data_IF_796752722274
#
_entry.id   IF_796752722274
#
_cell.length_a   1.000
_cell.length_b   1.000
_cell.length_c   1.000
_cell.angle_alpha   90.00
_cell.angle_beta   90.00
_cell.angle_gamma   90.00
#
_symmetry.space_group_name_H-M   'P 1'
#
loop_
_entity.id
_entity.type
_entity.pdbx_description
1 polymer ?
#
# COMPACT_ATOMS: atom_id res chain seq x y z
N UNK A 1 -26.21 -22.84 26.91
CA UNK A 1 -26.86 -23.72 25.95
C UNK A 1 -25.14 -24.57 25.90
N UNK A 2 -25.39 -26.17 25.80
CA UNK A 2 -24.80 -26.64 24.95
C UNK A 2 -24.47 -26.02 23.65
N UNK A 3 -23.12 -26.13 23.28
CA UNK A 3 -22.41 -25.59 21.73
C UNK A 3 -22.49 -26.80 21.28
N UNK A 4 -23.39 -27.16 20.04
CA UNK A 4 -23.35 -28.30 19.05
C UNK A 4 -22.17 -28.35 17.67
N UNK A 5 -21.88 -29.29 17.67
CA UNK A 5 -20.84 -29.26 16.09
C UNK A 5 -21.14 -28.63 14.93
N UNK A 6 -22.69 -28.59 14.52
CA UNK A 6 -23.00 -27.61 13.59
C UNK A 6 -22.38 -25.68 13.90
N UNK A 7 -22.65 -25.06 15.35
CA UNK A 7 -22.57 -24.04 15.39
C UNK A 7 -20.70 -23.99 15.69
N UNK A 8 -20.13 -25.13 15.78
CA UNK A 8 -18.44 -25.27 15.21
C UNK A 8 -18.39 -24.69 14.02
N UNK A 9 -18.73 -25.75 12.88
CA UNK A 9 -18.79 -25.78 11.28
C UNK A 9 -18.82 -24.06 11.24
N UNK A 10 -19.96 -23.38 11.80
CA UNK A 10 -20.29 -22.36 11.15
C UNK A 10 -19.39 -21.19 12.09
N UNK A 11 -18.60 -21.40 12.83
CA UNK A 11 -17.47 -20.33 13.73
C UNK A 11 -16.27 -20.31 12.47
N UNK A 12 -15.82 -22.08 11.82
CA UNK A 12 -14.88 -22.00 10.81
C UNK A 12 -15.05 -21.66 9.57
N UNK A 13 -16.35 -21.44 9.04
CA UNK A 13 -16.04 -20.93 7.73
C UNK A 13 -16.52 -19.28 8.20
N UNK A 14 -16.80 -18.65 9.34
CA UNK A 14 -16.76 -17.36 9.76
C UNK A 14 -14.94 -16.87 9.74
N UNK A 15 -14.15 -18.05 10.77
CA UNK A 15 -13.25 -17.57 10.89
C UNK A 15 -12.01 -17.54 9.32
N UNK A 16 -12.43 -18.16 8.55
CA UNK A 16 -11.81 -18.31 6.88
C UNK A 16 -12.81 -16.90 6.03
N UNK A 17 -13.28 -16.29 6.58
CA UNK A 17 -13.73 -15.26 5.84
C UNK A 17 -13.08 -14.31 6.13
N UNK A 18 -13.12 -14.27 7.99
CA UNK A 18 -11.99 -13.36 8.96
C UNK A 18 -10.68 -13.08 8.26
N UNK A 19 -9.98 -14.20 8.03
CA UNK A 19 -8.83 -14.95 7.32
C UNK A 19 -8.87 -14.16 6.06
N UNK A 20 -9.48 -14.42 4.92
CA UNK A 20 -9.33 -13.66 3.99
C UNK A 20 -9.22 -12.40 3.97
N UNK A 21 -10.59 -11.33 4.88
CA UNK A 21 -10.51 -10.12 5.12
C UNK A 21 -8.94 -9.52 5.45
N UNK A 22 -8.43 -10.29 6.02
CA UNK A 22 -6.95 -9.98 6.97
C UNK A 22 -5.71 -10.15 5.47
N UNK A 23 -6.15 -10.89 4.83
CA UNK A 23 -5.22 -11.05 3.19
C UNK A 23 -5.18 -9.74 2.75
N UNK A 24 -6.47 -9.52 2.42
CA UNK A 24 -6.67 -8.87 1.52
C UNK A 24 -6.29 -7.01 1.55
N UNK A 25 -6.84 -7.05 3.22
CA UNK A 25 -6.46 -5.62 4.08
C UNK A 25 -4.58 -5.49 3.90
N UNK A 26 -3.65 -6.31 4.28
CA UNK A 26 -2.63 -6.92 4.18
C UNK A 26 -1.97 -6.66 3.01
N UNK A 27 -2.64 -7.09 1.68
CA UNK A 27 -2.52 -6.80 -0.22
C UNK A 27 -2.39 -5.31 -0.13
N UNK A 28 -3.68 -4.96 0.47
CA UNK A 28 -3.82 -3.48 0.21
C UNK A 28 -2.43 -2.38 1.14
N UNK A 29 -2.38 -2.86 1.69
CA UNK A 29 -0.88 -2.08 2.54
C UNK A 29 -0.13 -2.06 1.93
N UNK A 30 0.71 -3.37 1.55
CA UNK A 30 1.79 -3.45 0.35
C UNK A 30 1.73 -2.48 -0.91
N UNK A 31 0.72 -2.61 -1.85
CA UNK A 31 0.16 -1.82 -2.64
C UNK A 31 0.64 -0.80 -2.73
N UNK A 32 0.12 0.04 -1.42
CA UNK A 32 -0.13 1.81 -1.06
C UNK A 32 1.81 1.92 -0.63
N UNK A 33 2.39 0.91 -0.07
CA UNK A 33 3.79 1.38 0.24
C UNK A 33 4.67 1.06 -0.99
N UNK A 34 3.95 0.08 -1.98
CA UNK A 34 5.00 0.47 -3.16
C UNK A 34 5.16 1.45 -3.85
N UNK A 35 3.13 2.03 -4.12
CA UNK A 35 3.57 3.00 -4.80
C UNK A 35 4.09 4.29 -4.01
N UNK A 36 4.14 4.25 -2.99
CA UNK A 36 5.05 5.51 -2.35
C UNK A 36 6.36 5.02 -2.94
N UNK A 37 7.43 3.83 -2.47
CA UNK A 37 8.58 3.69 -3.12
C UNK A 37 8.72 4.10 -4.40
N UNK A 38 7.99 4.39 -5.30
CA UNK A 38 8.00 4.30 -6.47
C UNK A 38 7.98 5.84 -6.83
N UNK A 39 7.31 6.54 -6.08
CA UNK A 39 7.09 8.08 -6.49
C UNK A 39 8.09 8.66 -5.69
N UNK A 40 8.67 7.87 -4.54
CA UNK A 40 10.10 8.62 -3.89
C UNK A 40 11.33 8.22 -5.04
N UNK A 41 11.39 7.32 -5.31
CA UNK A 41 11.82 7.01 -6.58
C UNK A 41 12.06 7.79 -7.83
N UNK A 42 11.25 8.25 -7.91
CA UNK A 42 10.85 8.87 -9.28
C UNK A 42 11.09 10.56 -8.79
N UNK A 43 10.81 11.24 -7.66
CA UNK A 43 11.44 12.47 -7.00
C UNK A 43 12.52 12.37 -6.90
N UNK A 44 13.57 11.03 -6.36
CA UNK A 44 14.81 10.86 -6.50
C UNK A 44 15.53 11.60 -7.48
N UNK A 45 14.59 10.72 -8.58
CA UNK A 45 15.63 10.92 -9.73
C UNK A 45 15.11 12.45 -10.62
N UNK A 46 14.35 12.89 -10.69
CA UNK A 46 13.87 14.43 -10.80
C UNK A 46 14.86 15.53 -10.06
N UNK A 47 15.32 15.12 -8.81
CA UNK A 47 16.17 15.89 -8.24
C UNK A 47 17.33 15.78 -8.72
N UNK A 48 17.93 14.68 -8.98
CA UNK A 48 19.37 14.38 -9.59
C UNK A 48 19.53 14.89 -11.05
N UNK A 49 18.45 14.85 -11.71
CA UNK A 49 18.28 15.73 -13.34
C UNK A 49 17.96 17.17 -13.12
N UNK A 50 17.57 17.49 -12.24
CA UNK A 50 17.92 19.01 -11.81
C UNK A 50 19.16 19.60 -11.60
N UNK A 51 19.75 18.87 -11.13
CA UNK A 51 21.08 18.94 -10.43
C UNK A 51 22.33 19.21 -11.64
N UNK A 52 22.02 18.05 -12.08
CA UNK A 52 22.79 17.44 -13.37
C UNK A 52 23.09 18.43 -14.43
N UNK A 53 21.28 19.12 -15.33
CA UNK A 53 20.65 20.43 -15.55
C UNK A 53 21.64 21.79 -15.27
N UNK A 54 21.66 21.60 -14.01
CA UNK A 54 22.60 22.82 -13.58
C UNK A 54 23.66 22.86 -13.43
N UNK A 55 24.89 21.61 -13.01
CA UNK A 55 26.19 21.67 -13.71
C UNK A 55 26.16 21.72 -15.46
N UNK A 56 25.69 21.69 -16.07
CA UNK A 56 25.39 21.24 -18.27
C UNK A 56 25.60 22.59 -18.55
N UNK A 57 25.03 23.77 -17.80
CA UNK A 57 25.29 24.99 -18.43
C UNK A 57 23.99 25.22 -19.61
N UNK A 58 23.68 26.40 -20.49
CA UNK A 58 23.26 26.68 -21.39
C UNK A 58 23.26 25.77 -22.72
N UNK A 59 23.33 24.50 -23.16
CA UNK A 59 23.48 23.50 -23.76
C UNK A 59 22.57 23.09 -24.54
N UNK A 60 22.60 22.93 -25.56
CA UNK A 60 21.06 22.35 -26.89
C UNK A 60 21.06 21.18 -25.69
N UNK A 61 19.30 20.67 -25.49
CA UNK A 61 19.07 19.73 -24.71
C UNK A 61 17.85 19.27 -25.39
N UNK A 62 18.12 18.05 -25.17
CA UNK A 62 16.82 17.16 -25.66
C UNK A 62 16.01 17.06 -24.37
N UNK A 63 14.49 16.74 -24.73
CA UNK A 63 13.63 15.95 -24.14
C UNK A 63 13.23 14.49 -24.86
N UNK A 64 13.21 13.63 -23.75
CA UNK A 64 12.06 12.21 -24.13
C UNK A 64 11.21 12.29 -24.21
N UNK A 65 10.50 11.87 -25.87
CA UNK A 65 9.16 11.38 -25.71
C UNK A 65 9.04 10.39 -26.10
N UNK A 66 8.36 9.14 -25.09
CA UNK A 66 8.66 7.71 -25.70
C UNK A 66 9.67 7.22 -26.04
N UNK A 67 9.73 7.33 -27.88
CA UNK A 67 11.22 6.48 -28.39
C UNK A 67 11.49 7.91 -29.36
N UNK A 68 11.18 9.21 -29.24
CA UNK A 68 11.83 10.62 -29.94
C UNK A 68 12.59 11.18 -28.84
N UNK A 69 13.13 12.16 -29.63
CA UNK A 69 14.00 13.29 -28.50
C UNK A 69 13.64 14.53 -29.23
N UNK A 70 12.76 15.60 -28.75
CA UNK A 70 12.45 16.57 -29.27
C UNK A 70 13.77 17.93 -28.42
N UNK A 71 14.70 19.16 -29.38
CA UNK A 71 14.94 20.06 -28.83
C UNK A 71 14.51 20.67 -28.23
N UNK A 72 14.95 21.29 -27.00
CA UNK A 72 13.94 21.97 -25.61
C UNK A 72 15.19 22.89 -25.29
N UNK A 73 15.18 24.05 -24.35
CA UNK A 73 15.87 24.26 -23.51
C UNK A 73 16.03 23.96 -22.37
N UNK A 74 16.85 24.48 -21.31
CA UNK A 74 17.60 23.94 -20.06
C UNK A 74 16.44 24.62 -19.21
N UNK A 75 16.08 26.11 -19.76
CA UNK A 75 14.95 26.22 -18.74
C UNK A 75 13.68 25.98 -18.69
N UNK A 76 13.14 25.09 -20.31
CA UNK A 76 12.23 24.76 -19.81
C UNK A 76 11.97 23.47 -19.40
N UNK A 77 13.12 22.55 -19.71
CA UNK A 77 13.75 21.02 -19.12
C UNK A 77 13.01 21.12 -17.48
N UNK A 78 14.29 22.12 -16.81
CA UNK A 78 13.78 22.28 -15.11
C UNK A 78 12.48 23.07 -14.93
N UNK A 79 11.98 24.12 -15.89
CA UNK A 79 9.82 23.89 -14.86
C UNK A 79 9.29 22.87 -15.35
N UNK A 80 9.39 22.00 -16.34
CA UNK A 80 8.61 20.52 -16.44
C UNK A 80 9.21 19.64 -15.43
N UNK A 81 10.27 19.97 -14.95
CA UNK A 81 11.15 18.84 -14.24
C UNK A 81 10.32 19.31 -12.53
N UNK A 82 10.58 20.38 -11.98
CA UNK A 82 9.85 21.34 -11.19
C UNK A 82 8.39 20.73 -11.00
N UNK A 83 7.90 20.90 -12.03
CA UNK A 83 6.63 20.50 -11.93
C UNK A 83 6.03 18.87 -11.70
N UNK A 84 7.03 18.52 -11.87
CA UNK A 84 7.13 16.78 -11.88
C UNK A 84 7.19 16.92 -10.58
N UNK A 85 8.05 17.38 -9.60
CA UNK A 85 8.51 16.94 -8.57
C UNK A 85 7.29 17.69 -7.72
N UNK A 86 6.44 18.77 -7.66
CA UNK A 86 5.48 19.24 -6.98
C UNK A 86 4.16 18.30 -6.92
N UNK A 87 3.87 17.56 -8.44
CA UNK A 87 3.10 16.33 -8.56
C UNK A 87 3.47 15.22 -7.93
N UNK A 88 4.83 14.63 -7.43
CA UNK A 88 5.57 13.86 -6.93
C UNK A 88 5.15 13.79 -5.30
N UNK A 89 4.99 15.57 -4.83
CA UNK A 89 5.34 15.51 -3.54
C UNK A 89 3.83 15.48 -3.38
N UNK A 90 2.59 15.96 -3.83
CA UNK A 90 0.83 15.86 -3.72
C UNK A 90 0.68 14.59 -3.71
N UNK A 91 1.08 13.81 -4.66
CA UNK A 91 0.93 12.46 -4.68
C UNK A 91 1.52 11.50 -3.43
N UNK A 92 3.07 11.76 -3.19
CA UNK A 92 3.64 10.76 -2.06
C UNK A 92 2.28 11.43 -0.77
N UNK A 93 1.67 12.89 -0.53
CA UNK A 93 1.15 13.37 0.23
C UNK A 93 -0.46 12.37 0.50
N UNK A 94 -1.16 12.05 -0.60
CA UNK A 94 -2.07 11.60 -0.95
C UNK A 94 -2.09 10.19 -0.67
N UNK A 95 -1.38 9.58 -0.94
CA UNK A 95 -1.01 8.12 -0.39
C UNK A 95 -0.42 7.78 0.58
N UNK A 96 0.15 8.78 1.92
CA UNK A 96 0.81 8.46 3.13
C UNK A 96 -0.61 9.07 4.07
N UNK A 97 -1.61 9.50 3.21
CA UNK A 97 -2.96 9.68 4.07
C UNK A 97 -3.97 8.62 4.05
N UNK A 98 -3.46 7.54 2.49
CA UNK A 98 -4.56 6.47 1.98
C UNK A 98 -3.64 5.25 2.81
N UNK A 99 -2.75 5.69 3.03
CA UNK A 99 -1.67 4.09 3.73
C UNK A 99 -2.57 4.60 5.57
N UNK A 100 -2.68 5.68 5.81
CA UNK A 100 -3.38 5.77 7.55
C UNK A 100 -4.59 4.64 7.56
N UNK A 101 -5.29 5.31 6.41
CA UNK A 101 -6.57 4.10 6.50
C UNK A 101 -6.49 3.02 6.72
N UNK A 102 -6.15 2.86 5.36
CA UNK A 102 -5.52 1.48 5.17
C UNK A 102 -5.25 0.12 6.32
N UNK A 103 -4.14 0.82 6.89
CA UNK A 103 -3.12 0.01 7.63
C UNK A 103 -4.50 -0.03 9.03
N UNK A 104 -5.28 1.26 9.38
CA UNK A 104 -6.31 0.90 9.97
C UNK A 104 -6.70 -0.07 10.15
N UNK A 105 -7.43 -0.09 8.83
CA UNK A 105 -8.28 -1.34 8.19
C UNK A 105 -7.92 -2.94 8.49
N UNK A 106 -6.44 -2.57 8.11
CA UNK A 106 -5.90 -3.98 8.39
C UNK A 106 -5.36 -4.58 9.66
N UNK A 107 -5.13 -3.37 10.12
CA UNK A 107 -5.53 -4.11 11.92
C UNK A 107 -6.28 -4.01 12.51
N UNK A 108 -7.88 -3.15 12.05
CA UNK A 108 -9.02 -3.82 12.96
C UNK A 108 -9.56 -5.22 12.31
N UNK A 109 -9.15 -5.64 11.18
CA UNK A 109 -9.28 -7.15 10.55
C UNK A 109 -8.62 -8.17 11.19
N UNK A 110 -7.18 -7.80 11.83
CA UNK A 110 -6.39 -8.93 12.21
C UNK A 110 -7.06 -8.86 14.20
N UNK A 111 -7.57 -7.43 14.44
CA UNK A 111 -8.00 -7.77 15.86
C UNK A 111 -9.48 -8.74 15.69
N UNK A 112 -10.07 -8.09 14.74
CA UNK A 112 -11.33 -9.23 14.55
C UNK A 112 -11.10 -10.78 14.37
N UNK A 113 -10.44 -11.06 13.32
CA UNK A 113 -9.90 -12.56 13.05
C UNK A 113 -8.89 -12.64 14.60
N UNK A 114 -8.54 -12.17 15.42
CA UNK A 114 -7.70 -12.60 16.70
C UNK A 114 -9.14 -12.96 17.67
N UNK A 115 -9.95 -12.24 17.63
CA UNK A 115 -11.71 -12.26 18.35
C UNK A 115 -11.90 -13.66 18.05
N UNK A 116 -12.20 -13.96 16.89
CA UNK A 116 -13.48 -15.04 16.07
C UNK A 116 -12.37 -16.79 16.13
N UNK A 117 -11.30 -16.22 16.71
CA UNK A 117 -10.07 -17.46 16.67
C UNK A 117 -10.21 -18.18 17.73
N UNK A 118 -10.11 -16.73 18.39
CA UNK A 118 -10.14 -17.40 20.35
C UNK A 118 -11.78 -17.79 20.52
N UNK A 119 -12.41 -17.72 20.11
CA UNK A 119 -13.50 -17.93 20.17
C UNK A 119 -14.20 -19.41 19.88
N UNK A 120 -13.72 -19.60 18.88
CA UNK A 120 -13.55 -21.06 17.69
C UNK A 120 -13.00 -21.71 18.85
N UNK A 121 -11.74 -21.50 19.78
CA UNK A 121 -10.65 -22.24 20.49
C UNK A 121 -11.54 -22.69 21.71
N UNK A 122 -12.12 -21.94 22.09
CA UNK A 122 -12.74 -22.00 23.56
C UNK A 122 -14.19 -23.25 23.26
N UNK A 123 -14.48 -22.91 22.17
CA UNK A 123 -15.94 -23.56 21.90
C UNK A 123 -15.12 -24.77 21.74
N UNK A 124 -14.33 -25.32 20.46
CA UNK A 124 -13.58 -26.51 20.68
C UNK A 124 -13.18 -27.31 21.82
N UNK A 125 -12.48 -26.70 22.85
CA UNK A 125 -12.20 -26.97 24.18
C UNK A 125 -13.42 -27.71 25.07
N UNK A 126 -14.36 -26.91 24.61
CA UNK A 126 -15.51 -27.42 25.81
C UNK A 126 -16.05 -28.39 25.23
N UNK A 127 -16.55 -28.58 23.85
CA UNK A 127 -16.79 -29.70 23.33
C UNK A 127 -15.76 -30.84 23.40
N UNK A 128 -14.07 -30.86 23.66
CA UNK A 128 -13.42 -31.96 23.76
C UNK A 128 -13.98 -32.16 25.36
N UNK A 129 -14.20 -31.32 26.57
CA UNK A 129 -13.86 -31.35 28.11
C UNK A 129 -15.58 -31.99 28.06
N UNK A 130 -16.88 -31.81 27.30
CA UNK A 130 -17.94 -32.57 27.83
C UNK A 130 -18.01 -33.75 26.57
N UNK A 131 -17.10 -34.20 25.99
CA UNK A 131 -17.26 -35.70 25.79
C UNK A 131 -15.93 -36.46 26.19
N UNK A 132 -15.78 -35.90 27.59
CA UNK A 132 -15.19 -37.23 28.39
C UNK A 132 -16.33 -37.46 29.75
#
# INVERSE_FOLDING_TARGET
MPIDQAQVKEMEAGIMDAQEKVINARQSCNQVNTQIAIMEREKKRVDITLRELDTAGERPSYKSIGRAFVLTSVPQLKEALKEKDVACDAEIVSLKERKITVEKSAEDAENYFRRQFKQYQEAQAEIKAAGK
#
